data_IF_037434642925
#
_entry.id   IF_037434642925
#
_cell.length_a   1.000
_cell.length_b   1.000
_cell.length_c   1.000
_cell.angle_alpha   90.00
_cell.angle_beta   90.00
_cell.angle_gamma   90.00
#
_symmetry.space_group_name_H-M   'P 1'
#
loop_
_entity.id
_entity.type
_entity.pdbx_description
1 polymer ?
#
# COMPACT_ATOMS: atom_id res chain seq x y z
N UNK A 1 0.31 11.77 -29.21
CA UNK A 1 -1.21 11.74 -29.12
C UNK A 1 -1.78 11.54 -27.84
N UNK A 2 -2.64 12.10 -27.73
CA UNK A 2 -3.20 12.10 -25.71
C UNK A 2 -4.75 11.48 -26.05
N UNK A 3 -5.14 10.52 -25.16
CA UNK A 3 -6.55 10.59 -25.04
C UNK A 3 -6.59 9.21 -25.65
N UNK A 4 -5.93 8.58 -26.42
CA UNK A 4 -5.89 7.66 -27.39
C UNK A 4 -5.25 6.22 -26.66
N UNK A 5 -5.96 5.06 -26.64
CA UNK A 5 -5.66 3.73 -26.28
C UNK A 5 -5.41 2.83 -27.26
N UNK A 6 -4.17 2.46 -27.06
CA UNK A 6 -3.57 1.56 -27.90
C UNK A 6 -3.40 -0.28 -26.85
N UNK A 7 -4.37 -1.15 -28.18
CA UNK A 7 -4.37 -2.19 -28.20
C UNK A 7 -3.51 -3.23 -28.74
N UNK A 8 -3.59 -4.35 -28.79
CA UNK A 8 -2.62 -5.30 -29.04
C UNK A 8 -2.77 -4.81 -30.50
N UNK A 9 -3.87 -4.59 -31.54
CA UNK A 9 -3.48 -4.38 -33.17
C UNK A 9 -2.60 -2.99 -33.75
N UNK A 10 -3.23 -2.15 -32.94
CA UNK A 10 -2.22 -0.66 -32.45
C UNK A 10 -0.71 -1.16 -32.21
N UNK A 11 -0.48 -1.61 -31.14
CA UNK A 11 0.82 -1.87 -30.80
C UNK A 11 1.41 -2.98 -31.84
N UNK A 12 0.56 -3.96 -32.65
CA UNK A 12 1.59 -4.49 -34.12
C UNK A 12 1.73 -3.48 -34.94
N UNK A 13 0.82 -2.40 -35.18
CA UNK A 13 0.86 -1.45 -36.55
C UNK A 13 2.17 -0.79 -36.25
N UNK A 14 2.45 -0.14 -34.72
CA UNK A 14 3.62 0.67 -34.06
C UNK A 14 4.98 -0.36 -34.29
N UNK A 15 5.05 -1.15 -34.26
CA UNK A 15 6.11 -2.14 -34.14
C UNK A 15 6.24 -2.05 -35.56
N UNK A 16 5.53 -2.29 -36.44
CA UNK A 16 5.55 -2.13 -38.35
C UNK A 16 6.04 -0.90 -38.53
N UNK A 17 5.46 0.03 -38.30
CA UNK A 17 5.99 1.41 -38.53
C UNK A 17 7.16 2.03 -37.97
N UNK A 18 7.78 1.89 -36.73
CA UNK A 18 8.68 2.27 -36.18
C UNK A 18 9.96 1.16 -36.30
N UNK A 19 10.86 1.84 -36.29
CA UNK A 19 12.38 1.17 -35.65
C UNK A 19 12.35 0.28 -34.45
N UNK A 20 12.24 1.16 -32.98
CA UNK A 20 11.90 0.65 -32.12
C UNK A 20 10.78 1.51 -31.47
N UNK A 21 9.76 0.08 -30.75
CA UNK A 21 8.59 1.08 -29.73
C UNK A 21 9.22 0.71 -27.60
N UNK A 22 9.20 1.57 -27.56
CA UNK A 22 9.41 1.68 -25.98
C UNK A 22 7.88 1.58 -24.83
N UNK A 23 7.99 0.62 -23.94
CA UNK A 23 6.76 0.54 -23.26
C UNK A 23 6.50 1.01 -21.96
N UNK A 24 6.65 2.28 -22.19
CA UNK A 24 6.46 2.86 -20.59
C UNK A 24 5.19 3.25 -19.52
N UNK A 25 4.47 2.05 -19.31
CA UNK A 25 2.94 2.00 -19.28
C UNK A 25 2.55 2.14 -18.02
N UNK A 26 3.72 1.98 -16.85
CA UNK A 26 3.62 2.24 -15.38
C UNK A 26 2.63 1.40 -15.01
N UNK A 27 2.20 0.82 -13.34
CA UNK A 27 1.66 -0.06 -12.81
C UNK A 27 0.33 1.22 -12.77
N UNK A 28 -1.03 0.39 -12.73
CA UNK A 28 -2.68 0.69 -13.37
C UNK A 28 -3.18 0.04 -12.23
N UNK A 29 -2.55 -0.90 -11.98
CA UNK A 29 -3.62 -1.96 -10.61
C UNK A 29 -2.56 -2.17 -9.58
N UNK A 30 -3.56 -2.54 -8.20
CA UNK A 30 -2.67 -3.01 -6.89
C UNK A 30 -3.26 -4.41 -7.20
N UNK A 31 -1.90 -5.34 -6.63
CA UNK A 31 -2.42 -7.08 -5.94
C UNK A 31 -2.90 -6.94 -4.81
N UNK A 32 -4.13 -7.38 -4.88
CA UNK A 32 -5.12 -7.45 -3.64
C UNK A 32 -4.68 -8.86 -3.05
N UNK A 33 -4.31 -8.12 -1.31
CA UNK A 33 -3.97 -9.15 0.06
C UNK A 33 -4.70 -9.97 -0.09
N UNK A 34 -5.53 -10.21 -0.52
CA UNK A 34 -6.91 -11.68 -0.66
C UNK A 34 -7.57 -11.71 1.06
N UNK A 35 -7.40 -10.20 2.22
CA UNK A 35 -8.13 -10.67 3.14
C UNK A 35 -9.56 -10.52 3.16
N UNK A 36 -10.08 -11.37 4.37
CA UNK A 36 -11.16 -10.70 4.87
C UNK A 36 -11.67 -9.37 4.67
N UNK A 37 -12.61 -8.84 4.40
CA UNK A 37 -12.85 -7.62 4.72
C UNK A 37 -12.44 -6.62 3.57
N UNK A 38 -11.67 -7.55 2.66
CA UNK A 38 -10.94 -6.16 1.68
C UNK A 38 -11.57 -4.86 0.83
N UNK A 39 -13.08 -5.96 0.46
CA UNK A 39 -14.07 -5.33 -0.42
C UNK A 39 -14.84 -4.35 0.37
N UNK A 40 -14.23 -3.79 1.59
CA UNK A 40 -15.16 -2.59 2.58
C UNK A 40 -15.41 -1.25 2.10
N UNK A 41 -16.04 -0.79 2.09
CA UNK A 41 -16.26 0.75 2.13
C UNK A 41 -15.00 1.34 3.02
N UNK A 42 -14.27 1.92 2.75
CA UNK A 42 -12.52 2.61 3.61
C UNK A 42 -11.93 1.55 3.14
N UNK A 43 -11.88 0.62 2.55
CA UNK A 43 -10.04 0.06 1.72
C UNK A 43 -10.07 0.44 0.21
N UNK A 44 -9.04 1.55 0.50
CA UNK A 44 -8.60 2.12 -0.76
C UNK A 44 -7.46 1.62 -1.57
N UNK A 45 -7.22 1.53 -3.09
CA UNK A 45 -6.04 1.51 -3.63
C UNK A 45 -5.41 2.14 -3.37
N UNK A 46 -3.90 2.19 -3.19
CA UNK A 46 -2.46 2.84 -3.27
C UNK A 46 -2.39 3.51 -4.50
N UNK A 47 -2.92 2.67 -5.62
CA UNK A 47 -2.86 3.35 -6.97
C UNK A 47 -3.65 4.06 -7.58
N UNK A 48 -4.93 4.41 -7.00
CA UNK A 48 -5.68 5.01 -7.05
C UNK A 48 -5.70 5.84 -6.64
N UNK A 49 -5.38 5.80 -5.14
CA UNK A 49 -5.21 7.16 -4.64
C UNK A 49 -4.36 7.91 -5.03
N UNK A 50 -2.76 7.63 -5.29
CA UNK A 50 -1.96 8.54 -5.95
C UNK A 50 -2.04 9.09 -7.36
N UNK A 51 -2.82 8.04 -7.49
CA UNK A 51 -3.28 8.81 -9.25
C UNK A 51 -4.32 9.76 -8.97
N UNK A 52 -5.65 9.90 -8.11
CA UNK A 52 -6.83 10.84 -7.94
C UNK A 52 -5.53 12.12 -7.43
N UNK A 53 -4.64 12.05 -6.48
CA UNK A 53 -3.96 13.07 -6.00
C UNK A 53 -2.76 13.40 -7.19
N UNK A 54 -2.02 12.71 -8.05
CA UNK A 54 -1.42 13.15 -9.42
C UNK A 54 -2.41 14.21 -10.29
N UNK A 55 -4.04 14.02 -10.35
CA UNK A 55 -4.56 14.66 -11.10
C UNK A 55 -5.52 15.06 -10.18
N UNK A 56 -4.70 15.81 -9.10
CA UNK A 56 -5.48 17.09 -8.18
C UNK A 56 -6.73 16.92 -7.68
N UNK A 57 -6.74 15.72 -7.82
CA UNK A 57 -8.23 15.27 -7.30
C UNK A 57 -7.76 14.84 -5.82
N UNK A 58 -7.59 15.59 -4.44
CA UNK A 58 -7.46 15.27 -2.97
C UNK A 58 -8.38 14.67 -2.36
N UNK A 59 -7.94 13.69 -1.71
CA UNK A 59 -9.04 12.93 -0.70
C UNK A 59 -8.58 13.64 0.46
N UNK A 60 -10.19 14.42 1.56
CA UNK A 60 -10.11 14.75 2.32
C UNK A 60 -10.04 13.51 3.53
N UNK A 61 -8.85 13.51 4.41
CA UNK A 61 -8.57 12.34 5.21
C UNK A 61 -8.66 12.69 6.48
N UNK A 62 -9.33 14.06 6.99
CA UNK A 62 -9.35 15.23 8.53
C UNK A 62 -10.26 14.25 9.10
N UNK A 63 -9.42 14.01 10.41
CA UNK A 63 -9.31 13.08 11.52
C UNK A 63 -10.17 11.52 11.16
N UNK A 64 -9.31 11.19 10.09
CA UNK A 64 -9.11 9.75 10.18
C UNK A 64 -8.19 9.21 10.47
N UNK A 65 -7.64 7.61 10.78
CA UNK A 65 -6.65 7.39 11.33
C UNK A 65 -7.04 6.02 9.84
N UNK A 66 -5.17 5.84 9.47
CA UNK A 66 -5.19 5.32 7.61
C UNK A 66 -4.38 4.12 8.26
N UNK A 67 -4.27 3.11 8.10
CA UNK A 67 -3.51 2.13 7.91
C UNK A 67 -3.26 1.55 6.51
N UNK A 68 -2.06 1.70 6.79
CA UNK A 68 -1.00 1.64 5.28
C UNK A 68 -0.27 -0.09 5.15
N UNK A 69 -0.40 -0.96 4.38
CA UNK A 69 -0.40 -2.15 4.21
C UNK A 69 0.94 -1.90 3.47
N UNK A 70 2.04 -2.81 3.91
CA UNK A 70 2.94 -2.48 2.81
C UNK A 70 4.61 -1.95 3.72
N UNK A 71 5.65 -2.46 2.43
CA UNK A 71 6.46 -1.66 2.88
C UNK A 71 7.54 -1.42 1.66
N UNK A 72 6.74 -1.42 0.55
CA UNK A 72 8.00 -0.68 -0.83
C UNK A 72 7.60 0.96 -0.55
N UNK A 73 8.24 1.77 -1.93
CA UNK A 73 8.61 3.40 -1.84
C UNK A 73 6.34 3.69 -1.94
N UNK A 74 5.41 2.87 -2.94
CA UNK A 74 4.44 3.02 -3.11
C UNK A 74 4.31 3.16 -1.49
N UNK A 75 4.32 2.36 -0.70
CA UNK A 75 3.59 2.12 0.81
C UNK A 75 4.08 3.77 1.76
N UNK A 76 5.08 3.99 1.60
CA UNK A 76 6.18 5.10 2.20
C UNK A 76 5.16 6.56 1.16
N UNK A 77 5.04 6.17 -0.32
CA UNK A 77 4.69 7.81 -0.79
C UNK A 77 2.75 7.68 -0.07
N UNK A 78 1.98 6.24 -0.50
CA UNK A 78 0.55 6.78 0.35
C UNK A 78 0.22 7.29 1.69
N UNK A 79 1.67 6.65 2.58
CA UNK A 79 1.73 7.23 3.92
C UNK A 79 1.51 8.42 4.48
N UNK A 80 2.80 9.12 3.49
CA UNK A 80 3.54 10.56 3.32
C UNK A 80 1.90 11.28 2.56
N UNK A 81 1.56 10.80 1.48
CA UNK A 81 -0.06 11.30 1.20
C UNK A 81 -0.80 11.79 1.97
N UNK A 82 -1.40 10.49 3.23
CA UNK A 82 -2.15 10.55 4.01
C UNK A 82 -2.16 11.69 5.17
N UNK A 83 -1.02 11.62 5.48
CA UNK A 83 -0.77 12.61 6.47
C UNK A 83 -1.01 13.98 5.87
N UNK A 84 -0.36 14.31 4.55
CA UNK A 84 -1.08 15.79 3.97
C UNK A 84 -1.89 16.01 3.45
N UNK A 85 -3.05 14.52 3.59
CA UNK A 85 -4.52 14.82 3.36
C UNK A 85 -5.17 15.42 4.66
N UNK A 86 -4.38 15.02 5.74
CA UNK A 86 -4.87 15.52 7.39
C UNK A 86 -5.47 14.28 7.77
N UNK A 87 -4.97 12.87 7.84
CA UNK A 87 -5.03 11.99 8.77
C UNK A 87 -4.60 12.26 9.66
N UNK A 88 -5.38 12.41 10.93
CA UNK A 88 -5.10 12.11 12.38
C UNK A 88 -4.17 11.32 12.61
N UNK A 89 -3.77 9.83 12.63
CA UNK A 89 -2.89 9.35 12.32
C UNK A 89 -2.47 8.22 11.19
N UNK A 90 -1.08 7.91 10.74
CA UNK A 90 -0.89 7.04 9.52
C UNK A 90 -0.12 6.09 10.18
N UNK A 91 -0.73 5.26 9.94
CA UNK A 91 0.28 3.71 10.07
C UNK A 91 0.72 2.60 9.42
N UNK A 92 1.98 2.42 9.29
CA UNK A 92 2.76 1.89 8.20
C UNK A 92 2.65 0.25 8.44
N UNK A 93 1.95 -0.80 8.38
CA UNK A 93 1.73 -2.19 8.77
C UNK A 93 2.66 -3.07 8.19
N UNK A 94 3.76 -3.38 8.28
CA UNK A 94 4.52 -4.58 7.68
C UNK A 94 5.06 -5.71 8.61
N UNK A 95 4.98 -7.03 7.51
CA UNK A 95 5.27 -8.54 8.33
C UNK A 95 6.49 -8.58 8.69
N UNK A 96 7.55 -7.76 8.59
CA UNK A 96 8.99 -8.36 8.60
C UNK A 96 9.51 -7.03 9.51
N UNK A 97 10.76 -6.75 9.63
CA UNK A 97 11.59 -5.69 9.95
C UNK A 97 11.48 -4.82 9.47
N UNK A 98 11.81 -3.22 9.64
CA UNK A 98 12.21 -2.41 8.76
C UNK A 98 13.23 -2.28 8.33
N UNK A 99 14.61 -3.00 8.01
CA UNK A 99 15.21 -2.88 7.80
C UNK A 99 15.17 -4.55 6.48
N UNK A 100 13.82 -5.17 6.76
CA UNK A 100 13.69 -5.86 5.42
C UNK A 100 12.84 -5.08 4.09
N UNK A 101 12.14 -3.71 4.44
CA UNK A 101 12.15 -3.06 3.51
C UNK A 101 12.33 -2.89 2.44
N UNK A 102 11.46 -3.36 1.30
CA UNK A 102 11.82 -2.29 -0.15
C UNK A 102 11.91 -1.27 -0.57
N UNK A 103 11.25 -0.34 0.21
CA UNK A 103 11.37 1.00 0.28
C UNK A 103 13.09 1.37 0.39
N UNK A 104 13.28 2.55 -0.17
CA UNK A 104 14.50 3.03 0.12
C UNK A 104 14.77 3.42 1.72
N UNK A 105 15.61 3.65 2.12
CA UNK A 105 16.03 4.24 3.58
C UNK A 105 15.40 5.62 3.64
N UNK A 106 15.33 6.18 2.56
CA UNK A 106 15.32 8.12 2.55
C UNK A 106 14.09 8.17 2.67
N UNK A 107 13.47 7.15 1.75
CA UNK A 107 11.83 7.44 2.01
C UNK A 107 11.22 6.99 3.47
N UNK A 108 11.74 5.66 4.05
CA UNK A 108 11.08 5.35 5.21
C UNK A 108 11.38 6.22 6.42
N UNK A 109 12.40 6.82 6.57
CA UNK A 109 13.19 8.12 7.19
C UNK A 109 12.37 9.24 7.11
N UNK A 110 11.81 9.90 5.75
CA UNK A 110 10.53 10.75 5.62
C UNK A 110 9.50 10.35 6.08
N UNK A 111 8.56 9.21 5.77
CA UNK A 111 7.46 9.20 6.06
C UNK A 111 7.71 9.32 7.60
N UNK A 112 8.67 8.58 8.51
CA UNK A 112 8.60 8.47 10.38
C UNK A 112 9.05 10.27 10.51
N UNK A 113 9.42 10.93 9.82
CA UNK A 113 9.56 12.59 9.96
C UNK A 113 8.42 13.43 9.70
N UNK A 114 7.54 12.48 9.03
CA UNK A 114 6.08 13.22 8.36
C UNK A 114 4.97 12.28 9.91
N UNK A 115 5.37 12.01 10.68
CA UNK A 115 4.79 11.18 11.86
C UNK A 115 4.23 9.95 11.68
N UNK A 116 4.45 9.36 10.39
CA UNK A 116 3.85 8.31 10.34
C UNK A 116 4.46 6.88 11.49
N UNK A 117 3.52 6.05 11.61
CA UNK A 117 4.53 5.64 13.22
C UNK A 117 4.28 3.80 11.95
N UNK A 118 5.92 3.29 11.81
CA UNK A 118 6.02 1.44 11.37
C UNK A 118 5.66 1.07 12.00
N UNK A 119 4.71 0.13 12.02
CA UNK A 119 4.76 -1.15 12.84
C UNK A 119 5.12 -2.26 12.40
N UNK A 120 6.63 -2.86 12.22
CA UNK A 120 6.97 -3.65 12.16
C UNK A 120 6.63 -5.18 12.76
N UNK A 121 7.15 -6.39 12.02
CA UNK A 121 6.72 -7.55 12.28
C UNK A 121 5.21 -7.75 12.98
N UNK A 122 4.54 -7.29 12.08
CA UNK A 122 2.62 -7.53 12.43
C UNK A 122 2.37 -7.09 11.06
N UNK A 123 1.83 -8.35 10.90
CA UNK A 123 1.06 -9.26 9.42
C UNK A 123 -0.08 -8.91 9.53
N UNK A 124 -0.91 -8.49 8.78
CA UNK A 124 -2.52 -8.53 8.75
C UNK A 124 -3.24 -9.62 8.20
N UNK A 125 -4.15 -9.56 8.90
CA UNK A 125 -5.25 -10.86 9.09
C UNK A 125 -6.47 -10.91 8.28
N UNK A 126 -7.09 -9.57 8.88
CA UNK A 126 -8.43 -9.49 8.08
C UNK A 126 -8.57 -7.79 8.73
N UNK A 127 -9.84 -7.19 7.65
CA UNK A 127 -10.32 -5.94 8.10
C UNK A 127 -11.36 -6.30 9.18
N UNK A 128 -11.51 -5.66 10.12
CA UNK A 128 -12.81 -5.61 10.39
C UNK A 128 -13.57 -4.14 9.58
N UNK A 129 -15.16 -4.20 10.07
CA UNK A 129 -15.82 -3.33 9.86
C UNK A 129 -17.13 -3.22 10.94
N UNK A 130 -17.11 -1.90 11.42
CA UNK A 130 -18.54 -1.68 12.04
C UNK A 130 -19.36 -1.37 11.49
N UNK A 131 -20.19 -1.15 12.01
CA UNK A 131 -22.01 -0.56 12.13
C UNK A 131 -21.76 -0.22 10.59
N UNK A 132 -23.05 -0.06 9.65
CA UNK A 132 -22.83 0.11 8.10
C UNK A 132 -21.79 -0.41 7.18
N UNK A 133 -21.31 -1.53 7.54
CA UNK A 133 -19.75 -2.44 7.01
C UNK A 133 -18.82 -1.85 6.35
N UNK A 134 -17.99 -0.35 7.33
CA UNK A 134 -18.07 0.48 6.82
C UNK A 134 -16.32 -0.16 7.70
N UNK A 135 -15.24 0.16 6.88
CA UNK A 135 -13.57 0.05 8.02
C UNK A 135 -13.70 0.74 9.29
N UNK A 136 -13.62 -0.09 10.82
CA UNK A 136 -13.09 0.29 11.61
C UNK A 136 -11.99 -0.24 12.09
N UNK A 137 -10.71 -0.89 11.70
CA UNK A 137 -10.06 -1.28 11.87
C UNK A 137 -9.14 -2.35 11.71
N UNK A 138 -7.99 -3.31 11.37
CA UNK A 138 -7.17 -4.03 10.69
C UNK A 138 -6.99 -5.01 11.93
N UNK A 139 -7.43 -5.95 11.84
CA UNK A 139 -6.82 -6.82 12.50
C UNK A 139 -5.36 -7.52 12.46
N UNK A 140 -4.80 -7.62 13.17
CA UNK A 140 -3.16 -8.12 12.88
C UNK A 140 -2.35 -9.38 13.79
N UNK A 141 -1.84 -9.93 13.06
CA UNK A 141 -0.78 -10.62 13.76
C UNK A 141 0.69 -10.63 14.42
N UNK A 142 0.94 -10.29 15.84
CA UNK A 142 2.73 -9.90 15.88
C UNK A 142 3.27 -11.26 15.15
N UNK A 143 4.49 -10.64 14.70
CA UNK A 143 5.34 -11.95 14.34
C UNK A 143 6.96 -11.83 14.88
N UNK A 144 7.49 -13.11 14.54
CA UNK A 144 8.87 -13.29 14.58
C UNK A 144 9.78 -13.26 13.22
N UNK A 145 10.86 -13.53 13.37
CA UNK A 145 11.84 -14.11 12.07
C UNK A 145 11.63 -15.27 12.12
N UNK A 146 11.45 -16.01 11.23
CA UNK A 146 11.79 -17.43 11.14
C UNK A 146 12.83 -17.54 10.59
N UNK A 147 13.18 -18.64 9.95
CA UNK A 147 14.67 -19.48 8.75
C UNK A 147 14.28 -18.63 7.08
N UNK A 148 15.63 -17.90 6.64
CA UNK A 148 14.96 -17.11 5.07
C UNK A 148 14.26 -18.34 4.60
N UNK A 149 13.83 -18.07 3.33
CA UNK A 149 12.77 -18.05 2.03
C UNK A 149 13.46 -17.64 1.28
N UNK A 150 14.16 -18.34 -0.14
CA UNK A 150 14.27 -17.44 -1.25
C UNK A 150 15.32 -16.15 -0.53
N UNK A 151 16.29 -16.23 0.05
CA UNK A 151 16.95 -15.26 0.51
C UNK A 151 16.34 -14.37 1.33
N UNK A 152 15.20 -14.09 1.88
CA UNK A 152 14.38 -13.42 2.51
C UNK A 152 14.08 -14.14 3.80
N UNK A 153 13.89 -12.81 4.88
CA UNK A 153 13.71 -13.56 6.16
C UNK A 153 11.84 -13.99 5.99
N UNK A 154 11.82 -15.07 6.05
CA UNK A 154 10.01 -15.30 6.42
C UNK A 154 9.52 -15.21 7.64
N UNK A 155 8.94 -14.48 7.44
CA UNK A 155 8.25 -14.06 8.80
C UNK A 155 7.37 -15.27 9.38
N UNK A 156 6.70 -15.27 10.88
CA UNK A 156 5.81 -16.39 11.07
C UNK A 156 5.14 -15.68 12.19
N UNK A 157 4.07 -16.58 12.48
CA UNK A 157 3.07 -15.75 13.50
C UNK A 157 3.96 -15.99 15.20
N UNK A 158 3.88 -15.00 15.98
CA UNK A 158 4.61 -14.99 17.37
C UNK A 158 3.38 -15.62 17.98
N UNK A 159 3.86 -15.85 19.28
CA UNK A 159 2.98 -16.80 20.47
C UNK A 159 1.96 -15.49 21.29
N UNK A 160 2.04 -13.86 20.59
CA UNK A 160 1.51 -12.96 21.62
C UNK A 160 0.19 -13.05 20.27
N UNK A 161 -0.81 -12.99 21.33
CA UNK A 161 -2.16 -12.39 20.70
C UNK A 161 -2.64 -11.89 19.57
N UNK A 162 -3.55 -12.05 18.73
CA UNK A 162 -4.03 -11.10 17.35
C UNK A 162 -4.41 -9.70 18.12
N UNK A 163 -4.38 -8.85 17.64
CA UNK A 163 -4.91 -7.27 17.95
C UNK A 163 -5.12 -6.59 16.72
N UNK A 164 -6.33 -5.74 17.13
CA UNK A 164 -6.90 -4.18 16.41
C UNK A 164 -6.08 -3.55 16.39
N UNK A 165 -5.51 -2.99 15.11
CA UNK A 165 -5.28 -1.74 14.91
C UNK A 165 -6.45 -0.32 14.76
N UNK A 166 -7.13 0.78 15.13
CA UNK A 166 -8.38 1.15 14.92
C UNK A 166 -8.17 1.97 13.37
N UNK A 167 -8.15 2.25 12.68
CA UNK A 167 -8.55 2.62 11.52
C UNK A 167 -9.80 3.00 10.55
#
# INVERSE_FOLDING_TARGET
>A
ELDHSVNGEELSRLRDEFDAVYLAIGAHSDKKLGLPGEEAPGVESAVKMLRAIGDDELPDLSGQRVCVIGGGNVAMDVARSAVRCGAEKVSIVYRRRICDMTAQDAEIAGAQAEGCEVLELTAPLAIETGEEGRVSGLRVQPQIIGEPRRGRPAPRAAATPERVIPC
#
